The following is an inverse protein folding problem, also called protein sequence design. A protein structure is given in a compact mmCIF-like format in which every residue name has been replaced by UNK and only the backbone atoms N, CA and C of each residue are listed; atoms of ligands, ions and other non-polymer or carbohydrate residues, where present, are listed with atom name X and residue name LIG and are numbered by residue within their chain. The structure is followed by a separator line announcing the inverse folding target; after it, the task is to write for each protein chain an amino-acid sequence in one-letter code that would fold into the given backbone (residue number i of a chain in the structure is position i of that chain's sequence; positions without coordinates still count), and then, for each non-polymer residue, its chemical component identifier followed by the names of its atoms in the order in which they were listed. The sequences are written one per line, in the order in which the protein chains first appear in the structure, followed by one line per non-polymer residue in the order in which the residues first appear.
data_IF_247826546957
#
_entry.id   IF_247826546957
#
_cell.length_a   1.000
_cell.length_b   1.000
_cell.length_c   1.000
_cell.angle_alpha   90.00
_cell.angle_beta   90.00
_cell.angle_gamma   90.00
#
_symmetry.space_group_name_H-M   'P 1'
#
loop_
_entity.id
_entity.type
_entity.pdbx_description
1 polymer ?
#
# COMPACT_ATOMS: atom_id res chain seq x y z
N UNK A 1 17.08 -8.43 -37.97
CA UNK A 1 16.69 -9.89 -37.22
C UNK A 1 17.17 -9.64 -36.20
N UNK A 2 16.71 -8.64 -35.15
CA UNK A 2 15.48 -9.23 -34.02
C UNK A 2 15.95 -10.21 -32.84
N UNK A 3 16.10 -9.80 -31.88
CA UNK A 3 15.52 -10.63 -30.57
C UNK A 3 16.54 -9.85 -29.68
N UNK A 4 15.33 -8.40 -28.74
CA UNK A 4 14.77 -8.55 -27.98
C UNK A 4 14.47 -9.58 -27.00
N UNK A 5 15.39 -10.06 -26.08
CA UNK A 5 15.13 -10.38 -25.10
C UNK A 5 15.80 -9.55 -23.77
N UNK A 6 15.01 -8.13 -23.45
CA UNK A 6 15.22 -7.66 -22.29
C UNK A 6 14.39 -8.21 -21.01
N UNK A 7 15.07 -8.80 -20.31
CA UNK A 7 14.40 -9.74 -19.61
C UNK A 7 13.31 -8.70 -18.66
N UNK A 8 11.49 -8.83 -18.86
CA UNK A 8 10.96 -8.52 -17.78
C UNK A 8 10.62 -9.03 -16.14
N UNK A 9 11.84 -9.52 -15.78
CA UNK A 9 12.31 -9.61 -14.23
C UNK A 9 11.57 -8.96 -13.03
N UNK A 10 10.89 -7.74 -13.92
CA UNK A 10 10.86 -6.80 -12.33
C UNK A 10 9.58 -7.28 -11.35
N UNK A 11 8.70 -8.13 -11.91
CA UNK A 11 7.64 -8.52 -11.52
C UNK A 11 7.62 -9.65 -10.18
N UNK A 12 9.21 -9.72 -9.51
CA UNK A 12 9.29 -10.71 -8.00
C UNK A 12 10.13 -9.88 -6.93
N UNK A 13 9.07 -8.61 -6.99
CA UNK A 13 9.57 -8.51 -5.88
C UNK A 13 7.90 -7.41 -5.41
N UNK A 14 7.23 -8.36 -4.65
CA UNK A 14 6.24 -8.18 -4.11
C UNK A 14 6.91 -8.38 -2.81
N UNK A 15 8.05 -7.25 -2.54
CA UNK A 15 8.36 -6.54 -1.14
C UNK A 15 7.09 -5.99 0.08
N UNK A 16 6.50 -6.43 0.82
CA UNK A 16 5.43 -5.87 0.99
C UNK A 16 6.36 -4.95 2.40
N UNK A 17 7.53 -4.86 2.32
CA UNK A 17 8.04 -3.98 2.78
C UNK A 17 8.93 -2.73 1.67
N UNK A 18 8.55 -3.07 0.66
CA UNK A 18 8.63 -1.61 -0.24
C UNK A 18 7.34 -0.77 0.12
N UNK A 19 6.02 -0.89 0.17
CA UNK A 19 5.08 -0.55 0.51
C UNK A 19 5.18 0.51 1.77
N UNK A 20 5.72 -0.17 2.69
CA UNK A 20 6.14 1.18 3.74
C UNK A 20 6.93 1.53 3.96
N UNK A 21 7.87 1.55 2.85
CA UNK A 21 8.59 2.69 2.50
C UNK A 21 8.26 4.23 1.90
N UNK A 22 7.03 3.87 1.12
CA UNK A 22 6.28 5.40 0.76
C UNK A 22 4.98 5.76 1.53
N UNK A 23 4.50 4.43 1.88
CA UNK A 23 3.28 4.74 2.33
C UNK A 23 2.63 5.19 3.95
N UNK A 24 1.84 5.35 4.74
CA UNK A 24 2.11 5.78 5.68
C UNK A 24 0.56 5.49 6.23
N UNK A 25 0.25 5.67 7.67
CA UNK A 25 -1.05 5.67 8.68
C UNK A 25 -1.95 6.83 8.12
N UNK A 26 -3.29 6.21 7.80
CA UNK A 26 -4.44 7.25 7.81
C UNK A 26 -4.98 7.84 8.62
N UNK A 27 -5.03 8.94 8.97
CA UNK A 27 -5.65 9.42 10.31
C UNK A 27 -6.62 11.08 10.06
N UNK A 28 -7.53 10.20 9.47
CA UNK A 28 -8.72 11.48 9.29
C UNK A 28 -8.73 11.83 10.11
N UNK A 29 -9.52 13.60 9.80
CA UNK A 29 -10.01 14.48 11.23
C UNK A 29 -11.00 14.25 10.98
N UNK A 30 -11.69 14.66 12.18
CA UNK A 30 -13.41 15.14 12.50
C UNK A 30 -14.04 15.66 11.38
N UNK A 31 -13.47 16.55 10.73
CA UNK A 31 -13.82 17.19 9.64
C UNK A 31 -14.02 16.95 8.88
N UNK A 32 -13.42 15.52 8.28
CA UNK A 32 -13.55 14.75 6.74
C UNK A 32 -14.79 14.34 6.75
N UNK A 33 -15.44 14.49 5.80
CA UNK A 33 -16.84 13.74 5.40
C UNK A 33 -16.45 12.79 4.54
N UNK A 34 -16.30 11.46 5.10
CA UNK A 34 -16.43 10.18 4.90
C UNK A 34 -17.43 8.87 4.62
N UNK A 35 -17.30 8.96 3.69
CA UNK A 35 -18.79 7.45 3.10
C UNK A 35 -18.28 6.62 4.22
N UNK A 36 -19.30 5.52 4.55
CA UNK A 36 -19.45 4.36 4.46
C UNK A 36 -18.00 3.38 4.12
N UNK A 37 -18.11 3.17 3.01
CA UNK A 37 -17.24 2.77 2.35
C UNK A 37 -15.75 2.63 2.44
N UNK A 38 -15.30 4.34 2.39
CA UNK A 38 -14.42 4.62 2.70
C UNK A 38 -13.39 4.58 3.96
N UNK A 39 -14.56 4.69 5.15
CA UNK A 39 -14.08 4.56 6.24
C UNK A 39 -13.10 2.77 6.40
N UNK A 40 -14.63 1.69 6.01
CA UNK A 40 -14.00 0.37 5.92
C UNK A 40 -12.35 0.57 5.37
N UNK A 41 -12.49 0.69 3.81
CA UNK A 41 -10.73 1.29 3.43
C UNK A 41 -9.80 1.47 4.32
N UNK A 42 -9.92 2.70 4.39
CA UNK A 42 -8.98 3.71 5.58
C UNK A 42 -8.37 2.37 6.74
N UNK A 43 -9.45 2.02 7.26
CA UNK A 43 -9.10 0.81 8.64
C UNK A 43 -8.85 -0.18 7.82
N UNK A 44 -8.77 -1.34 6.65
CA UNK A 44 -8.19 -2.06 6.17
C UNK A 44 -6.79 -1.54 5.85
N UNK A 45 -6.55 -0.46 5.09
CA UNK A 45 -5.37 0.26 5.21
C UNK A 45 -4.27 0.00 6.53
N UNK A 46 -4.64 0.67 7.44
CA UNK A 46 -3.90 0.84 8.91
C UNK A 46 -3.89 -0.52 9.39
N UNK A 47 -4.62 -1.34 9.59
CA UNK A 47 -4.69 -3.20 9.81
C UNK A 47 -3.55 -3.36 9.24
N UNK A 48 -3.22 -3.63 7.54
CA UNK A 48 -1.95 -3.93 7.17
C UNK A 48 -0.96 -3.20 7.27
N UNK A 49 -1.07 -2.00 7.49
CA UNK A 49 0.54 -1.26 8.43
C UNK A 49 0.94 -1.70 9.40
N UNK A 50 -0.50 -2.02 10.25
CA UNK A 50 0.50 -2.47 11.65
C UNK A 50 0.66 -3.82 11.73
N UNK A 51 0.11 -4.62 10.78
CA UNK A 51 0.91 -6.28 10.54
C UNK A 51 1.84 -6.67 10.09
N UNK A 52 2.33 -5.39 8.76
CA UNK A 52 3.12 -5.59 8.11
C UNK A 52 4.53 -4.45 8.17
N UNK A 53 4.09 -3.51 8.45
CA UNK A 53 5.23 -2.10 8.49
C UNK A 53 4.99 -1.39 9.65
N UNK A 54 4.67 -2.04 10.72
CA UNK A 54 4.68 -2.01 12.70
C UNK A 54 4.57 -0.60 12.64
N UNK A 55 3.56 -0.09 12.04
CA UNK A 55 2.63 1.25 12.12
C UNK A 55 2.08 1.55 13.58
N UNK A 56 1.43 2.17 13.41
CA UNK A 56 1.36 2.89 15.28
C UNK A 56 -0.16 3.65 15.20
#
# INVERSE_FOLDING_TARGET
MMLFLMSFASGCAIVISGECLWAEPLRPSVRDALTIGTQRQILAHNKKGVEFCDWK
#
